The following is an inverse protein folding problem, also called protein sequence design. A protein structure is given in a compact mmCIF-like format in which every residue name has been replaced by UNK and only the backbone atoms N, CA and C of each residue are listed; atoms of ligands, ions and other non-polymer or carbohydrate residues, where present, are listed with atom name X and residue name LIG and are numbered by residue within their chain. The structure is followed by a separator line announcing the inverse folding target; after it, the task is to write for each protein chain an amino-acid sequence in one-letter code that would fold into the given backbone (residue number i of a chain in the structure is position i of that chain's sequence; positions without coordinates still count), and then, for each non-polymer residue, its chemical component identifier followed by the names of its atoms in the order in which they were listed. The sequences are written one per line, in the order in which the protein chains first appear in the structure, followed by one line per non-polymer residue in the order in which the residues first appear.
data_IF_709083064977
#
_entry.id   IF_709083064977
#
_cell.length_a   1.000
_cell.length_b   1.000
_cell.length_c   1.000
_cell.angle_alpha   90.00
_cell.angle_beta   90.00
_cell.angle_gamma   90.00
#
_symmetry.space_group_name_H-M   'P 1'
#
loop_
_entity.id
_entity.type
_entity.pdbx_description
1 polymer ?
#
# COMPACT_ATOMS: atom_id res chain seq x y z
N UNK A 1 -11.60 -0.09 21.91
CA UNK A 1 -12.18 -1.48 21.93
C UNK A 1 -10.35 -2.12 21.69
N UNK A 2 -10.04 -3.34 21.52
CA UNK A 2 -8.86 -3.80 20.92
C UNK A 2 -8.59 -4.60 19.64
N UNK A 3 -7.95 -4.61 18.82
CA UNK A 3 -7.66 -4.18 17.30
C UNK A 3 -7.19 -5.99 17.39
N UNK A 4 -7.69 -6.65 16.55
CA UNK A 4 -6.84 -8.00 15.85
C UNK A 4 -6.30 -7.79 14.71
N UNK A 5 -5.10 -6.72 14.52
CA UNK A 5 -4.36 -7.03 13.51
C UNK A 5 -4.77 -5.86 12.39
N UNK A 6 -3.95 -5.34 11.24
CA UNK A 6 -4.08 -4.29 10.24
C UNK A 6 -3.67 -4.36 9.30
N UNK A 7 -1.82 -4.30 9.54
CA UNK A 7 -0.83 -4.98 8.39
C UNK A 7 -1.39 -3.90 7.08
N UNK A 8 -1.74 -2.73 6.96
CA UNK A 8 -1.37 -1.23 6.29
C UNK A 8 -3.23 -1.44 5.39
N UNK A 9 -4.04 -2.16 5.70
CA UNK A 9 -5.66 -1.37 5.34
C UNK A 9 -6.27 -0.70 6.57
N UNK A 10 -6.07 -0.87 7.64
CA UNK A 10 -6.62 -0.36 8.83
C UNK A 10 -5.82 1.47 8.89
N UNK A 11 -5.15 1.83 8.24
CA UNK A 11 -4.67 2.98 8.37
C UNK A 11 -4.37 3.97 7.11
N UNK A 12 -5.09 3.34 5.71
CA UNK A 12 -5.47 3.63 4.76
C UNK A 12 -6.82 5.43 5.27
N UNK A 13 -6.38 5.81 3.98
CA UNK A 13 -7.32 7.35 4.00
C UNK A 13 -8.55 7.08 3.83
N UNK A 14 -9.68 6.57 4.42
CA UNK A 14 -10.64 6.07 4.45
C UNK A 14 -11.72 5.69 3.34
N UNK A 15 -12.02 4.37 4.41
CA UNK A 15 -13.01 3.29 3.49
C UNK A 15 -14.76 4.14 3.45
N UNK A 16 -15.02 3.41 2.60
CA UNK A 16 -16.35 3.94 2.38
C UNK A 16 -17.15 4.03 3.93
N UNK A 17 -17.19 2.83 4.26
CA UNK A 17 -18.10 2.73 5.51
C UNK A 17 -17.93 3.37 7.01
N UNK A 18 -16.78 3.96 6.68
CA UNK A 18 -16.16 5.00 7.78
C UNK A 18 -16.85 6.20 7.64
N UNK A 19 -17.30 6.96 6.31
CA UNK A 19 -18.77 7.86 6.18
C UNK A 19 -20.02 7.59 6.34
N UNK A 20 -20.11 6.44 5.72
CA UNK A 20 -21.74 6.19 5.59
C UNK A 20 -22.53 5.49 6.70
N UNK A 21 -21.31 4.82 7.57
CA UNK A 21 -21.90 4.06 8.81
C UNK A 21 -22.34 5.34 10.00
N UNK A 22 -21.65 6.18 10.02
CA UNK A 22 -22.10 7.64 10.73
C UNK A 22 -23.25 8.20 10.20
N UNK A 23 -23.70 8.18 8.96
CA UNK A 23 -24.42 8.92 7.95
C UNK A 23 -25.72 8.60 8.61
N UNK A 24 -25.66 6.99 8.19
CA UNK A 24 -26.95 6.11 8.25
C UNK A 24 -27.53 6.49 9.87
N UNK A 25 -26.73 6.33 10.84
CA UNK A 25 -26.86 6.49 11.97
C UNK A 25 -27.67 7.80 12.89
N UNK A 26 -27.12 8.57 11.89
CA UNK A 26 -28.02 9.97 11.87
C UNK A 26 -29.37 10.26 11.47
N UNK A 27 -29.48 9.67 9.95
CA UNK A 27 -30.52 9.27 9.52
C UNK A 27 -31.49 8.40 10.10
N UNK A 28 -31.24 7.50 10.45
CA UNK A 28 -31.82 6.78 11.51
C UNK A 28 -32.10 7.03 12.84
N UNK A 29 -31.73 7.90 13.42
CA UNK A 29 -31.70 8.09 14.72
C UNK A 29 -31.04 7.23 15.59
N UNK A 30 -30.42 6.49 15.56
CA UNK A 30 -29.91 4.88 16.21
C UNK A 30 -28.55 4.57 16.07
N UNK A 31 -28.34 3.76 16.87
CA UNK A 31 -26.80 3.06 16.87
C UNK A 31 -26.93 2.16 16.12
N UNK A 32 -25.87 2.42 14.97
CA UNK A 32 -25.41 1.01 13.88
C UNK A 32 -24.33 0.65 14.06
N UNK A 33 -24.18 -0.47 14.21
CA UNK A 33 -23.21 -1.61 14.48
C UNK A 33 -23.18 -2.18 13.22
N UNK A 34 -21.65 -2.25 12.58
CA UNK A 34 -21.28 -2.70 11.31
C UNK A 34 -20.00 -3.75 11.44
N UNK A 35 -20.24 -4.46 10.78
CA UNK A 35 -19.14 -5.45 10.79
C UNK A 35 -19.26 -6.36 9.43
N UNK A 36 -18.25 -6.12 8.39
CA UNK A 36 -17.90 -7.01 7.15
C UNK A 36 -17.74 -8.65 7.55
N UNK A 37 -18.39 -9.61 6.40
CA UNK A 37 -17.27 -10.61 6.83
C UNK A 37 -16.43 -10.43 6.20
N UNK A 38 -15.79 -12.00 5.52
CA UNK A 38 -14.47 -12.03 4.87
C UNK A 38 -14.62 -11.72 3.68
N UNK A 39 -15.54 -12.47 2.92
CA UNK A 39 -15.72 -11.92 1.37
C UNK A 39 -15.76 -10.35 1.11
N UNK A 40 -16.32 -9.34 1.91
CA UNK A 40 -16.67 -8.56 1.97
C UNK A 40 -15.05 -7.57 2.26
N UNK A 41 -14.48 -7.97 2.82
CA UNK A 41 -13.00 -7.64 3.04
C UNK A 41 -12.22 -7.53 1.85
N UNK A 42 -12.28 -8.83 1.53
CA UNK A 42 -11.27 -9.49 0.36
C UNK A 42 -11.94 -8.70 -1.00
N UNK A 43 -12.83 -8.10 -1.07
CA UNK A 43 -13.34 -7.43 -2.36
C UNK A 43 -13.20 -5.95 -2.23
N UNK A 44 -13.67 -5.43 -0.54
CA UNK A 44 -13.62 -3.93 -0.60
C UNK A 44 -12.71 -3.31 -0.03
N UNK A 45 -11.49 -4.24 0.37
CA UNK A 45 -10.30 -3.66 1.22
C UNK A 45 -9.23 -3.11 0.18
N UNK A 46 -8.13 -2.67 0.85
CA UNK A 46 -7.40 -1.98 -0.38
C UNK A 46 -6.24 -3.06 -0.35
N UNK A 47 -5.83 -3.30 -2.13
CA UNK A 47 -4.90 -3.90 -2.08
C UNK A 47 -3.52 -3.39 -2.76
N UNK A 48 -2.21 -4.05 -2.43
CA UNK A 48 -1.20 -2.74 -3.10
C UNK A 48 -0.17 -4.03 -3.55
N UNK A 49 0.88 -2.98 -4.11
CA UNK A 49 1.83 -3.65 -4.77
C UNK A 49 2.26 -4.32 -5.34
N UNK A 50 1.45 -4.89 -6.36
CA UNK A 50 1.47 -4.78 -8.14
C UNK A 50 2.57 -4.01 -8.15
N UNK A 51 3.88 -4.44 -8.50
CA UNK A 51 5.06 -3.45 -9.17
C UNK A 51 5.48 -4.62 -10.26
N UNK A 52 6.05 -3.69 -11.21
CA UNK A 52 6.93 -4.19 -12.54
C UNK A 52 8.21 -3.77 -12.67
N UNK A 53 8.75 -4.34 -12.60
CA UNK A 53 9.96 -2.98 -12.47
C UNK A 53 11.14 -3.89 -13.93
N UNK A 54 11.81 -2.97 -14.45
CA UNK A 54 12.84 -3.17 -15.56
C UNK A 54 14.39 -2.45 -15.18
N UNK A 55 14.93 -3.12 -14.02
CA UNK A 55 16.30 -3.08 -13.40
C UNK A 55 17.00 -3.81 -13.74
N UNK A 56 18.43 -2.41 -13.97
CA UNK A 56 19.57 -2.72 -14.82
C UNK A 56 20.53 -2.93 -13.34
N UNK A 57 21.65 -3.23 -13.15
CA UNK A 57 22.97 -3.37 -12.10
C UNK A 57 24.29 -2.98 -13.30
N UNK A 58 25.10 -2.36 -12.79
CA UNK A 58 26.55 -2.38 -12.91
C UNK A 58 27.46 -3.16 -11.93
N UNK A 59 28.38 -3.80 -12.42
CA UNK A 59 28.77 -4.72 -11.24
C UNK A 59 30.94 -4.65 -12.15
N UNK A 60 31.72 -4.40 -11.38
CA UNK A 60 32.69 -4.73 -11.59
C UNK A 60 33.02 -6.37 -11.25
N UNK A 61 34.27 -6.44 -12.04
CA UNK A 61 35.32 -7.90 -11.96
C UNK A 61 34.94 -8.72 -10.92
N UNK A 62 35.06 -8.12 -9.63
CA UNK A 62 35.46 -8.43 -8.07
C UNK A 62 34.03 -8.29 -7.61
N UNK A 63 33.39 -8.27 -8.36
CA UNK A 63 31.25 -8.01 -7.63
C UNK A 63 31.07 -7.17 -6.47
N UNK A 64 31.78 -5.64 -6.97
CA UNK A 64 31.52 -4.74 -6.41
C UNK A 64 30.33 -3.93 -7.26
N UNK A 65 29.01 -3.87 -6.62
CA UNK A 65 28.05 -2.77 -7.50
C UNK A 65 28.43 -1.54 -7.19
N UNK A 66 28.59 -0.69 -9.17
CA UNK A 66 29.01 0.64 -9.73
C UNK A 66 27.85 1.41 -9.76
N UNK A 67 26.58 0.75 -9.86
CA UNK A 67 25.52 1.39 -10.14
C UNK A 67 23.90 0.88 -10.42
N UNK A 68 23.05 1.11 -9.61
CA UNK A 68 21.64 0.33 -10.29
C UNK A 68 20.82 1.56 -10.92
N UNK A 69 20.37 1.03 -12.08
CA UNK A 69 18.98 1.84 -12.42
C UNK A 69 17.43 1.08 -12.81
N UNK A 70 16.54 1.63 -11.92
CA UNK A 70 15.34 0.98 -12.00
C UNK A 70 14.02 1.73 -12.54
N UNK A 71 13.16 1.55 -13.73
CA UNK A 71 12.33 1.87 -13.76
C UNK A 71 11.06 1.31 -13.34
N UNK A 72 10.18 1.57 -12.94
CA UNK A 72 9.16 0.58 -12.61
C UNK A 72 7.81 1.17 -12.75
N UNK A 73 6.37 -0.20 -12.90
CA UNK A 73 5.36 0.45 -12.49
C UNK A 73 4.73 -0.26 -11.55
N UNK A 74 3.78 0.87 -11.02
CA UNK A 74 3.11 0.66 -9.37
C UNK A 74 1.82 0.59 -9.97
N UNK A 75 0.91 -0.79 -10.03
CA UNK A 75 -0.48 -0.57 -10.26
C UNK A 75 -1.09 -0.66 -8.90
N UNK A 76 -2.09 0.67 -8.37
CA UNK A 76 -2.56 1.39 -7.63
C UNK A 76 -4.24 0.70 -7.32
N UNK A 77 -4.78 -0.28 -8.44
CA UNK A 77 -6.25 -0.72 -8.73
C UNK A 77 -7.43 1.05 -9.55
N UNK A 78 -8.10 0.95 -9.02
CA UNK A 78 -8.99 1.22 -9.17
C UNK A 78 -9.19 2.80 -8.65
N UNK A 79 -8.32 2.93 -7.44
CA UNK A 79 -7.91 4.11 -6.63
C UNK A 79 -7.09 4.32 -5.72
N UNK A 80 -6.17 5.04 -5.60
CA UNK A 80 -4.81 5.59 -4.98
C UNK A 80 -5.31 5.84 -3.43
N UNK A 81 -5.61 5.12 -3.02
CA UNK A 81 -6.01 5.72 -1.34
C UNK A 81 -4.56 5.69 -0.87
N UNK A 82 -3.62 5.70 -0.97
CA UNK A 82 -2.29 5.98 0.00
C UNK A 82 -0.72 6.89 -1.00
N UNK A 83 -1.43 7.21 -1.86
CA UNK A 83 -0.77 7.96 -3.20
C UNK A 83 0.50 7.47 -3.42
N UNK A 84 1.73 8.35 -3.89
CA UNK A 84 2.96 8.21 -3.99
C UNK A 84 3.49 7.42 -2.87
N UNK A 85 3.32 7.33 -1.71
CA UNK A 85 3.79 6.88 -0.66
C UNK A 85 4.04 5.58 -1.00
N UNK A 86 3.36 4.20 -1.65
CA UNK A 86 4.25 3.22 -1.70
C UNK A 86 5.42 3.21 -2.95
N UNK A 87 5.05 3.77 -3.72
CA UNK A 87 5.99 3.78 -4.71
C UNK A 87 7.40 4.72 -4.52
N UNK A 88 7.53 5.56 -3.71
CA UNK A 88 8.00 6.04 -3.17
C UNK A 88 9.18 4.78 -1.73
N UNK A 89 8.74 4.79 -1.04
CA UNK A 89 9.00 3.47 -0.52
C UNK A 89 9.70 1.75 -0.75
N UNK A 90 9.32 1.61 -1.92
CA UNK A 90 10.10 1.36 -3.57
C UNK A 90 11.52 1.73 -3.50
N UNK A 91 11.29 3.02 -4.05
CA UNK A 91 12.27 3.44 -4.43
C UNK A 91 13.42 3.52 -3.30
N UNK A 92 13.39 4.35 -2.07
CA UNK A 92 14.18 4.53 -1.53
C UNK A 92 14.59 2.84 -0.59
N UNK A 93 13.87 2.17 -0.92
CA UNK A 93 14.35 0.79 -0.18
C UNK A 93 15.43 0.07 -1.15
N UNK A 94 14.97 0.39 -2.85
CA UNK A 94 15.50 -0.23 -4.13
C UNK A 94 17.22 -0.98 -3.18
N UNK A 95 18.12 0.17 -2.73
CA UNK A 95 19.51 -0.12 -2.73
C UNK A 95 19.65 -0.74 -1.90
N UNK A 96 18.71 -1.22 -0.47
CA UNK A 96 19.16 -1.97 0.82
C UNK A 96 20.29 -1.84 1.39
N UNK A 97 21.09 -2.59 2.41
CA UNK A 97 22.01 -2.35 2.96
C UNK A 97 23.20 -2.23 1.86
N UNK A 98 23.62 -1.98 0.53
CA UNK A 98 24.58 -1.89 0.09
C UNK A 98 25.19 -0.57 -0.61
N UNK A 99 26.45 -0.56 -0.78
CA UNK A 99 27.18 0.67 -1.46
C UNK A 99 26.84 0.75 -2.66
N UNK A 100 26.22 1.68 -3.23
CA UNK A 100 25.51 1.88 -4.38
C UNK A 100 26.35 3.45 -4.63
N UNK A 101 27.58 3.56 -5.80
CA UNK A 101 27.81 4.66 -5.56
C UNK A 101 27.03 5.71 -7.08
N UNK A 102 26.34 5.12 -7.70
CA UNK A 102 25.62 5.82 -8.80
C UNK A 102 24.41 5.03 -9.33
#
# INVERSE_FOLDING_TARGET
PFIGGGFGPKIMMFYPEEVLIPWIARELKCAVKWIEDRQENFFATTHERGQVHEAEMALSEDGRILGVRDVFLHDTGAYDPYGLTVPINSQCTLLGPYRVPN
#
